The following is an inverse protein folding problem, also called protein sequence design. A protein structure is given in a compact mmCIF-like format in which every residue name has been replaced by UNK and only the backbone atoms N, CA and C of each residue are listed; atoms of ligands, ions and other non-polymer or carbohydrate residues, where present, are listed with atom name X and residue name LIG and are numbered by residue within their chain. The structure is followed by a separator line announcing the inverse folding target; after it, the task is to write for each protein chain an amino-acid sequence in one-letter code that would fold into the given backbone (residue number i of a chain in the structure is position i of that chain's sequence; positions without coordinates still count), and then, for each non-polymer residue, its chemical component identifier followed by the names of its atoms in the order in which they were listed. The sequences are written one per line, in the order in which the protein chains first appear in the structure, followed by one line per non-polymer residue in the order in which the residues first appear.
data_IF_337676265251
#
_entry.id   IF_337676265251
#
_cell.length_a   1.000
_cell.length_b   1.000
_cell.length_c   1.000
_cell.angle_alpha   90.00
_cell.angle_beta   90.00
_cell.angle_gamma   90.00
#
_symmetry.space_group_name_H-M   'P 1'
#
loop_
_entity.id
_entity.type
_entity.pdbx_description
1 polymer ?
#
# COMPACT_ATOMS: atom_id res chain seq x y z
N UNK A 1 6.11 -1.74 9.16
CA UNK A 1 6.09 -2.80 8.08
C UNK A 1 6.84 -1.88 6.68
N UNK A 2 7.03 -2.81 5.87
CA UNK A 2 7.40 -2.43 3.98
C UNK A 2 6.86 -3.19 3.33
N UNK A 3 6.51 -2.44 2.55
CA UNK A 3 6.26 -3.76 1.26
C UNK A 3 6.19 -3.10 -0.31
N UNK A 4 7.18 -3.34 -0.64
CA UNK A 4 7.64 -2.52 -2.36
C UNK A 4 7.72 -3.81 -3.45
N UNK A 5 7.24 -3.28 -4.44
CA UNK A 5 6.89 -4.46 -5.16
C UNK A 5 7.09 -4.17 -6.99
N UNK A 6 6.39 -2.81 -6.81
CA UNK A 6 6.23 -2.39 -7.89
C UNK A 6 7.42 -1.99 -9.09
N UNK A 7 7.38 -2.62 -10.16
CA UNK A 7 8.40 -1.87 -11.22
C UNK A 7 9.17 -0.34 -11.03
N UNK A 8 8.14 0.37 -11.03
CA UNK A 8 8.45 1.65 -11.34
C UNK A 8 9.21 2.06 -9.95
N UNK A 9 9.31 1.15 -8.48
CA UNK A 9 9.95 1.95 -7.72
C UNK A 9 11.19 0.64 -7.18
N UNK A 10 11.02 -0.66 -7.94
CA UNK A 10 12.27 -1.40 -7.23
C UNK A 10 12.61 -1.85 -8.21
N UNK A 11 12.67 -1.77 -9.86
CA UNK A 11 13.92 -1.90 -10.98
C UNK A 11 14.53 -0.51 -11.33
N UNK A 12 14.03 0.58 -10.78
CA UNK A 12 15.26 2.00 -10.81
C UNK A 12 15.87 1.89 -9.41
N UNK A 13 17.28 1.78 -9.95
CA UNK A 13 18.14 2.14 -8.67
C UNK A 13 18.42 2.99 -8.27
N UNK A 14 17.88 4.40 -8.79
CA UNK A 14 17.67 5.44 -7.79
C UNK A 14 16.45 5.86 -6.60
N UNK A 15 15.52 5.08 -7.11
CA UNK A 15 14.28 5.62 -6.24
C UNK A 15 14.74 3.87 -4.81
N UNK A 16 14.76 2.55 -5.81
CA UNK A 16 15.21 1.78 -4.43
C UNK A 16 16.63 2.45 -3.46
N UNK A 17 17.63 2.73 -4.02
CA UNK A 17 17.70 3.72 -3.22
C UNK A 17 17.46 4.92 -1.98
N UNK A 18 16.73 5.37 -3.07
CA UNK A 18 15.89 6.20 -1.89
C UNK A 18 15.11 5.32 -0.93
N UNK A 19 14.62 4.94 -1.47
CA UNK A 19 13.84 3.75 -0.59
C UNK A 19 14.57 3.42 0.69
N UNK A 20 15.66 2.54 0.25
CA UNK A 20 16.69 2.30 1.49
C UNK A 20 17.02 3.46 2.49
N UNK A 21 17.88 4.39 1.86
CA UNK A 21 18.12 5.89 2.65
C UNK A 21 16.78 6.32 3.32
N UNK A 22 15.42 6.28 2.94
CA UNK A 22 14.40 6.61 3.44
C UNK A 22 14.19 5.86 4.69
N UNK A 23 14.60 4.27 4.80
CA UNK A 23 14.18 3.54 6.20
C UNK A 23 15.34 3.84 6.98
N UNK A 24 16.43 4.00 6.57
CA UNK A 24 17.88 3.97 7.41
C UNK A 24 17.44 5.77 8.16
N UNK A 25 17.00 6.25 7.51
CA UNK A 25 16.34 7.69 8.18
C UNK A 25 15.21 7.21 9.34
N UNK A 26 14.28 6.38 9.37
CA UNK A 26 12.64 6.04 10.21
C UNK A 26 13.92 5.14 11.45
N UNK A 27 15.03 4.13 11.06
CA UNK A 27 15.33 3.18 12.04
C UNK A 27 16.26 4.38 12.84
N UNK A 28 17.12 5.33 12.00
CA UNK A 28 17.94 6.12 12.59
C UNK A 28 16.88 7.31 13.90
N UNK A 29 16.10 8.14 13.33
CA UNK A 29 15.21 8.09 14.12
C UNK A 29 14.42 7.96 15.40
N UNK A 30 13.73 6.30 14.89
CA UNK A 30 12.85 5.99 16.13
C UNK A 30 13.57 4.83 16.60
N UNK A 31 14.69 4.22 16.28
CA UNK A 31 15.45 3.25 17.13
C UNK A 31 14.40 1.76 16.88
N UNK A 32 13.10 1.67 16.20
CA UNK A 32 12.64 0.51 15.69
C UNK A 32 12.85 -0.51 14.16
N UNK A 33 12.87 -1.52 14.99
CA UNK A 33 13.16 -2.72 13.87
C UNK A 33 12.38 -1.93 12.24
N UNK A 34 12.45 -2.44 11.03
CA UNK A 34 11.78 -2.27 9.83
C UNK A 34 11.70 -3.95 9.53
N UNK A 35 10.19 -4.45 9.58
CA UNK A 35 10.24 -5.67 8.46
C UNK A 35 9.68 -5.35 6.99
N UNK A 36 10.37 -5.65 6.04
CA UNK A 36 10.53 -5.20 4.86
C UNK A 36 9.99 -6.80 3.95
N UNK A 37 8.93 -6.75 3.60
CA UNK A 37 8.35 -8.06 2.98
C UNK A 37 8.80 -7.86 1.52
N UNK A 38 10.03 -8.79 1.14
CA UNK A 38 10.54 -8.44 -0.09
C UNK A 38 10.29 -9.82 -1.15
N UNK A 39 9.61 -9.48 -2.21
CA UNK A 39 10.00 -10.74 -3.14
C UNK A 39 11.54 -10.95 -4.15
N UNK A 40 11.36 -11.83 -4.49
CA UNK A 40 12.60 -12.31 -5.34
C UNK A 40 13.31 -11.06 -6.09
N UNK A 41 12.50 -10.60 -6.96
CA UNK A 41 12.80 -9.78 -7.54
C UNK A 41 13.79 -7.90 -6.79
N UNK A 42 12.84 -8.28 -5.52
CA UNK A 42 13.10 -6.93 -4.64
C UNK A 42 14.69 -7.44 -4.54
N UNK A 43 14.71 -8.44 -3.96
CA UNK A 43 15.66 -8.72 -3.30
C UNK A 43 17.14 -8.93 -4.39
N UNK A 44 17.28 -9.51 -5.60
CA UNK A 44 17.56 -9.32 -6.34
C UNK A 44 18.41 -8.06 -7.01
N UNK A 45 17.30 -6.79 -6.88
CA UNK A 45 17.79 -5.81 -7.23
C UNK A 45 18.39 -4.96 -5.68
N UNK A 46 18.02 -5.02 -4.69
CA UNK A 46 19.23 -4.66 -3.56
C UNK A 46 20.79 -4.88 -3.55
N UNK A 47 20.34 -5.77 -3.94
CA UNK A 47 22.21 -6.47 -4.03
C UNK A 47 23.10 -5.07 -5.25
N UNK A 48 22.06 -4.56 -6.01
CA UNK A 48 22.81 -3.29 -7.35
C UNK A 48 22.56 -2.08 -6.14
N UNK A 49 22.45 -1.78 -5.37
CA UNK A 49 22.43 -0.54 -5.13
C UNK A 49 23.48 0.02 -4.26
N UNK A 50 23.91 1.39 -3.87
CA UNK A 50 24.77 1.73 -3.45
C UNK A 50 24.91 1.92 -2.15
N UNK A 51 23.52 1.79 -1.48
CA UNK A 51 23.25 2.28 -0.08
C UNK A 51 22.68 0.58 0.45
N UNK A 52 23.72 0.48 2.03
CA UNK A 52 24.13 -0.21 2.25
C UNK A 52 22.77 -0.17 3.77
N UNK A 53 21.62 -1.17 3.73
CA UNK A 53 20.57 -1.04 4.67
C UNK A 53 21.02 -1.21 5.90
N UNK A 54 20.06 -0.18 7.08
CA UNK A 54 20.67 -0.46 8.77
C UNK A 54 20.37 -2.42 8.80
N UNK A 55 20.92 -2.76 9.99
CA UNK A 55 20.93 -3.85 10.57
C UNK A 55 19.45 -4.33 11.28
N UNK A 56 18.66 -2.76 11.25
CA UNK A 56 17.68 -3.15 12.10
C UNK A 56 16.71 -3.21 10.72
N UNK A 57 16.50 -3.55 9.68
CA UNK A 57 15.94 -3.83 8.42
C UNK A 57 16.64 -4.73 8.06
N UNK A 58 15.15 -5.63 8.42
CA UNK A 58 14.67 -7.07 7.75
C UNK A 58 14.01 -7.32 6.57
N UNK A 59 14.93 -8.47 5.88
CA UNK A 59 14.43 -8.34 4.70
C UNK A 59 14.08 -9.78 5.21
N UNK A 60 12.27 -10.19 4.82
CA UNK A 60 12.09 -11.52 4.57
C UNK A 60 11.20 -11.86 3.49
N UNK A 61 10.86 -13.43 3.35
CA UNK A 61 10.16 -13.71 2.35
C UNK A 61 8.41 -12.99 2.26
N UNK A 62 7.73 -12.76 0.98
CA UNK A 62 6.53 -12.53 1.50
C UNK A 62 5.83 -13.65 2.41
N UNK A 63 4.64 -13.13 3.56
CA UNK A 63 4.05 -14.13 3.68
C UNK A 63 2.61 -14.22 3.44
N UNK A 64 2.33 -15.26 4.11
CA UNK A 64 0.65 -15.42 3.74
C UNK A 64 -0.20 -14.28 4.16
N UNK A 65 -1.21 -14.17 3.48
CA UNK A 65 -2.08 -13.32 3.63
C UNK A 65 -2.76 -12.72 4.96
N UNK A 66 -2.99 -14.11 5.93
CA UNK A 66 -3.39 -14.03 7.50
C UNK A 66 -1.67 -13.39 8.15
N UNK A 67 -1.05 -13.94 7.85
CA UNK A 67 0.33 -13.24 8.68
C UNK A 67 0.86 -11.97 8.20
N UNK A 68 0.47 -11.72 7.31
CA UNK A 68 0.66 -10.10 6.59
C UNK A 68 -0.64 -8.78 7.45
N UNK A 69 -1.15 -9.51 7.17
CA UNK A 69 -2.35 -8.68 8.22
C UNK A 69 -2.06 -8.60 9.46
N UNK A 70 -2.03 -9.52 10.31
CA UNK A 70 -0.89 -9.64 11.48
C UNK A 70 0.09 -8.25 12.11
N UNK A 71 0.39 -8.93 11.03
CA UNK A 71 1.75 -7.76 10.77
C UNK A 71 1.55 -6.35 10.75
N UNK A 72 0.59 -5.85 9.76
CA UNK A 72 0.17 -4.58 9.67
C UNK A 72 -0.82 -3.66 10.74
N UNK A 73 -1.43 -4.99 11.30
CA UNK A 73 -2.11 -4.45 12.34
C UNK A 73 -1.38 -4.38 13.97
N UNK A 74 -0.39 -4.77 13.90
CA UNK A 74 0.88 -4.86 14.89
C UNK A 74 1.61 -3.61 14.62
N UNK A 75 1.79 -2.94 13.42
CA UNK A 75 2.58 -2.50 13.08
C UNK A 75 2.77 -0.89 13.37
N UNK A 76 3.84 0.03 13.96
CA UNK A 76 3.77 1.45 13.99
C UNK A 76 2.99 2.45 12.78
N UNK A 77 3.50 1.48 11.69
CA UNK A 77 3.36 1.89 10.02
C UNK A 77 3.43 1.30 9.04
N UNK A 78 2.52 1.49 8.26
CA UNK A 78 2.86 0.17 7.61
C UNK A 78 3.42 1.28 5.44
N UNK A 79 4.58 1.35 5.46
CA UNK A 79 4.70 1.85 4.02
C UNK A 79 4.41 0.90 2.91
N UNK A 80 3.73 1.36 1.45
CA UNK A 80 3.39 0.45 0.66
C UNK A 80 2.89 0.97 -0.86
N UNK A 81 3.47 0.16 -1.66
CA UNK A 81 2.84 0.62 -2.99
C UNK A 81 2.04 -0.54 -3.56
N UNK A 82 1.53 -1.16 -2.90
CA UNK A 82 0.30 -2.22 -3.34
C UNK A 82 -1.06 -0.77 -3.73
N UNK A 83 -1.75 -1.14 -4.54
CA UNK A 83 -3.28 -0.26 -4.36
C UNK A 83 -4.29 -1.05 -3.38
N UNK A 84 -4.37 -2.02 -3.04
CA UNK A 84 -4.49 -2.50 -2.07
C UNK A 84 -4.67 -2.36 -0.48
N UNK A 85 -3.56 -1.41 -0.30
CA UNK A 85 -3.30 -1.17 0.66
C UNK A 85 -3.98 0.16 1.36
N UNK A 86 -5.14 0.74 0.45
CA UNK A 86 -6.25 2.36 0.88
C UNK A 86 -7.14 1.24 1.28
N UNK A 87 -7.61 -0.28 0.89
CA UNK A 87 -8.56 -0.81 1.45
C UNK A 87 -8.07 -1.67 2.89
N UNK A 88 -7.26 -2.15 2.35
CA UNK A 88 -6.93 -2.99 3.90
C UNK A 88 -6.61 -1.80 5.02
N UNK A 89 -5.73 -0.94 4.94
CA UNK A 89 -5.52 0.43 5.74
C UNK A 89 -7.71 0.81 6.55
N UNK A 90 -8.13 1.19 5.56
CA UNK A 90 -9.68 1.31 5.78
C UNK A 90 -10.18 0.36 6.50
N UNK A 91 -10.32 -1.01 6.12
CA UNK A 91 -10.89 -1.84 6.49
C UNK A 91 -10.36 -2.43 7.97
N UNK A 92 -8.98 -2.89 7.87
CA UNK A 92 -8.25 -2.86 9.21
C UNK A 92 -7.80 -2.10 10.05
N UNK A 93 -8.12 -0.92 10.12
CA UNK A 93 -7.90 0.56 10.80
C UNK A 93 -6.21 0.50 11.32
N UNK A 94 -5.32 0.49 10.54
CA UNK A 94 -4.23 0.69 10.95
C UNK A 94 -3.17 2.26 9.84
N UNK A 95 -2.33 2.47 10.62
CA UNK A 95 -1.79 3.51 10.17
C UNK A 95 -0.81 3.53 9.15
N UNK A 96 -1.31 3.55 7.75
CA UNK A 96 -0.61 3.54 6.57
C UNK A 96 0.25 5.05 5.36
N UNK A 97 1.00 4.82 4.76
CA UNK A 97 1.62 5.41 3.63
C UNK A 97 1.89 4.92 1.95
N UNK A 98 1.05 5.39 1.45
CA UNK A 98 1.45 4.80 -0.30
C UNK A 98 2.70 5.97 -0.43
N UNK A 99 3.52 4.84 -1.15
CA UNK A 99 4.81 5.40 -2.19
C UNK A 99 4.71 5.17 -3.27
N UNK A 100 3.64 5.15 -3.69
CA UNK A 100 3.27 5.15 -5.82
C UNK A 100 3.40 6.61 -6.00
N UNK A 101 3.92 6.47 -7.33
CA UNK A 101 4.11 7.91 -8.14
C UNK A 101 2.32 8.33 -8.51
N UNK A 102 1.65 7.10 -8.65
CA UNK A 102 0.24 7.20 -9.28
C UNK A 102 -0.74 6.87 -8.41
N UNK A 103 -2.18 7.26 -8.41
CA UNK A 103 -3.09 7.31 -7.14
C UNK A 103 -4.49 6.33 -8.13
N UNK A 104 -4.96 5.42 -7.48
CA UNK A 104 -6.55 4.33 -8.35
C UNK A 104 -7.30 4.43 -7.74
N UNK A 105 -7.17 5.01 -6.43
CA UNK A 105 -8.17 4.68 -5.29
C UNK A 105 -8.74 6.21 -5.15
N UNK A 106 -9.30 7.17 -5.75
CA UNK A 106 -10.11 8.33 -5.37
C UNK A 106 -10.89 8.02 -4.02
N UNK A 107 -11.79 7.44 -4.05
CA UNK A 107 -12.38 7.31 -2.62
C UNK A 107 -11.55 7.17 -1.51
N UNK A 108 -10.66 6.79 -1.60
CA UNK A 108 -9.94 6.64 -0.39
C UNK A 108 -8.83 8.08 -0.31
N UNK A 109 -8.57 8.96 -1.13
CA UNK A 109 -7.97 9.90 -0.86
C UNK A 109 -8.76 10.92 -0.47
N UNK A 110 -10.56 10.94 -0.72
CA UNK A 110 -11.61 12.24 -0.48
C UNK A 110 -11.45 11.94 1.31
N UNK A 111 -11.48 10.36 2.02
CA UNK A 111 -11.16 10.09 3.10
C UNK A 111 -10.06 10.18 3.52
N UNK A 112 -9.19 10.51 2.89
CA UNK A 112 -7.70 10.63 4.07
C UNK A 112 -7.07 8.94 4.37
N UNK A 113 -8.05 8.04 4.05
CA UNK A 113 -7.45 7.05 4.48
C UNK A 113 -6.21 6.08 4.77
N UNK A 114 -5.16 6.68 3.57
CA UNK A 114 -3.99 6.89 3.06
C UNK A 114 -3.63 8.17 3.25
N UNK A 115 -2.29 8.41 3.72
CA UNK A 115 -1.26 10.08 3.38
C UNK A 115 -0.50 8.97 1.84
N UNK A 116 -0.50 10.07 1.39
CA UNK A 116 -0.30 9.95 -0.48
C UNK A 116 1.35 10.38 -0.30
N UNK A 117 2.56 10.02 -0.83
CA UNK A 117 3.40 10.57 -0.07
C UNK A 117 4.22 10.87 -1.29
N UNK A 118 4.10 9.93 -2.84
CA UNK A 118 5.86 9.31 -3.82
C UNK A 118 6.30 8.89 -2.84
N UNK A 119 7.39 8.11 -3.65
CA UNK A 119 8.61 7.54 -2.90
C UNK A 119 10.00 9.11 -2.70
N UNK A 120 9.23 9.53 -1.93
CA UNK A 120 9.97 10.99 -1.46
C UNK A 120 10.40 11.21 -0.37
N UNK A 121 11.52 10.96 0.47
CA UNK A 121 12.33 10.59 1.35
C UNK A 121 11.30 11.82 2.63
N UNK A 122 11.15 13.00 2.66
CA UNK A 122 11.54 14.43 3.33
C UNK A 122 9.41 14.23 3.43
N UNK A 123 8.76 14.04 2.48
CA UNK A 123 7.38 13.69 2.39
C UNK A 123 7.20 12.51 3.19
N UNK A 124 7.59 11.50 3.05
CA UNK A 124 7.45 9.80 4.16
C UNK A 124 7.79 10.61 5.58
N UNK A 125 9.19 10.81 5.61
CA UNK A 125 9.31 11.31 7.20
C UNK A 125 8.10 12.49 7.57
N UNK A 126 7.63 13.20 7.06
CA UNK A 126 6.74 14.01 7.38
C UNK A 126 5.79 13.43 8.05
N UNK A 127 5.23 12.80 6.95
CA UNK A 127 4.07 11.86 7.27
C UNK A 127 3.89 10.85 8.25
N UNK A 128 4.96 10.02 8.29
CA UNK A 128 5.28 9.33 9.76
C UNK A 128 4.99 10.14 10.91
N UNK A 129 5.63 11.47 10.75
CA UNK A 129 5.49 12.13 12.24
C UNK A 129 4.35 12.70 11.73
N UNK A 130 3.76 12.80 11.40
CA UNK A 130 1.99 13.03 11.27
C UNK A 130 1.13 12.15 12.14
N UNK A 131 1.01 11.18 11.34
CA UNK A 131 0.74 9.74 11.59
C UNK A 131 1.16 9.28 13.03
N UNK A 132 2.31 9.79 13.69
CA UNK A 132 2.70 9.43 14.98
C UNK A 132 2.13 10.14 15.89
N UNK A 133 1.44 11.42 15.77
CA UNK A 133 0.47 12.06 16.74
C UNK A 133 -1.05 12.00 16.59
N UNK A 134 -1.07 11.29 15.45
CA UNK A 134 -2.79 10.96 14.63
C UNK A 134 -3.73 9.94 15.88
N UNK A 135 -4.29 10.06 16.12
CA UNK A 135 -5.07 8.89 16.46
C UNK A 135 -5.86 8.27 16.08
N UNK A 136 -5.41 7.03 15.71
CA UNK A 136 -6.73 5.95 14.34
C UNK A 136 -8.27 6.39 14.97
N UNK A 137 -9.18 6.89 13.95
CA UNK A 137 -10.57 6.37 13.97
C UNK A 137 -11.00 4.71 15.51
N UNK A 138 -12.39 5.35 15.37
CA UNK A 138 -12.56 4.07 16.76
C UNK A 138 -12.72 2.33 15.93
N UNK A 139 -12.18 1.76 16.41
CA UNK A 139 -12.47 0.55 16.14
C UNK A 139 -13.63 -0.12 15.47
N UNK A 140 -13.78 -0.23 13.99
CA UNK A 140 -14.85 -0.57 13.49
C UNK A 140 -15.37 0.61 12.63
N UNK A 141 -14.84 1.62 13.05
CA UNK A 141 -15.22 2.64 11.90
C UNK A 141 -14.40 2.64 10.82
N UNK A 142 -14.92 1.93 9.62
CA UNK A 142 -14.50 1.99 8.64
C UNK A 142 -14.43 3.44 7.93
N UNK A 143 -13.32 4.13 7.96
CA UNK A 143 -13.36 4.87 6.89
C UNK A 143 -14.23 5.65 5.26
N UNK A 144 -13.61 4.46 4.50
CA UNK A 144 -14.47 4.77 3.11
C UNK A 144 -15.68 3.65 3.23
N UNK A 145 -16.41 4.46 2.70
CA UNK A 145 -17.78 3.91 2.70
C UNK A 145 -18.06 3.25 1.76
N UNK A 146 -17.54 3.27 0.97
CA UNK A 146 -16.90 2.07 -0.66
C UNK A 146 -17.02 0.96 -0.08
N UNK A 147 -15.80 0.45 0.85
CA UNK A 147 -15.45 -0.68 1.35
C UNK A 147 -16.22 -1.32 1.99
N UNK A 148 -17.46 -0.81 2.72
CA UNK A 148 -18.56 -1.29 3.43
C UNK A 148 -19.36 -2.38 3.10
N UNK A 149 -19.31 -2.56 1.76
CA UNK A 149 -20.15 -3.14 0.86
C UNK A 149 -19.80 -5.08 1.10
N UNK A 150 -20.59 -5.71 1.53
CA UNK A 150 -20.73 -7.19 1.53
C UNK A 150 -21.04 -7.86 1.03
N UNK A 151 -21.93 -7.95 -0.02
CA UNK A 151 -22.82 -7.78 -1.02
C UNK A 151 -21.82 -7.45 -2.54
N UNK A 152 -20.70 -7.79 -2.41
CA UNK A 152 -19.63 -7.11 -3.93
C UNK A 152 -20.21 -7.99 -5.47
N UNK A 153 -20.07 -9.40 -4.89
CA UNK A 153 -20.24 -10.32 -6.06
C UNK A 153 -21.86 -10.47 -6.21
N UNK A 154 -22.82 -10.56 -5.95
CA UNK A 154 -24.09 -10.32 -6.07
C UNK A 154 -24.38 -9.39 -6.84
N UNK A 155 -23.43 -7.93 -6.74
CA UNK A 155 -24.02 -7.26 -7.20
C UNK A 155 -23.24 -7.06 -8.66
N UNK A 156 -21.87 -7.62 -8.81
CA UNK A 156 -21.15 -7.87 -9.82
C UNK A 156 -21.87 -8.77 -10.92
N UNK A 157 -22.32 -10.01 -10.50
CA UNK A 157 -22.96 -10.59 -11.16
C UNK A 157 -24.51 -10.31 -11.51
N UNK A 158 -25.22 -9.35 -10.64
CA UNK A 158 -26.09 -8.60 -11.44
C UNK A 158 -25.74 -7.48 -12.72
N UNK A 159 -25.10 -7.12 -12.39
CA UNK A 159 -24.32 -6.08 -13.56
C UNK A 159 -23.82 -6.59 -14.58
N UNK A 160 -23.18 -8.00 -14.50
CA UNK A 160 -23.10 -8.87 -15.79
C UNK A 160 -24.57 -9.02 -16.47
N UNK A 161 -24.97 -9.90 -16.09
CA UNK A 161 -26.46 -10.75 -16.31
C UNK A 161 -27.48 -9.06 -16.82
N UNK A 162 -27.12 -8.00 -16.59
CA UNK A 162 -27.81 -6.81 -17.14
C UNK A 162 -27.11 -6.21 -17.67
N UNK A 163 -26.10 -6.32 -18.05
CA UNK A 163 -25.42 -5.12 -18.77
C UNK A 163 -24.57 -5.67 -20.37
N UNK A 164 -24.30 -6.76 -19.86
CA UNK A 164 -23.59 -7.57 -21.37
C UNK A 164 -24.47 -7.12 -22.53
N UNK A 165 -26.04 -7.84 -22.36
CA UNK A 165 -26.25 -7.60 -23.84
C UNK A 165 -26.10 -5.65 -24.47
N UNK A 166 -26.47 -5.31 -23.24
CA UNK A 166 -26.84 -3.48 -23.83
C UNK A 166 -25.72 -3.27 -24.16
N UNK A 167 -24.76 -3.41 -23.45
CA UNK A 167 -23.04 -3.45 -24.37
C UNK A 167 -22.46 -3.86 -25.45
N UNK A 168 -22.80 -5.05 -25.49
CA UNK A 168 -22.99 -5.61 -27.20
C UNK A 168 -23.33 -4.57 -27.75
N UNK A 169 -24.70 -4.24 -28.07
CA UNK A 169 -25.83 -3.56 -28.88
C UNK A 169 -25.46 -2.37 -28.94
N UNK A 170 -25.42 -1.87 -27.92
CA UNK A 170 -25.15 -0.23 -27.82
C UNK A 170 -23.86 0.67 -27.68
N UNK A 171 -22.91 -0.43 -27.30
CA UNK A 171 -21.60 0.21 -27.55
C UNK A 171 -21.05 -0.07 -28.23
N UNK A 172 -20.82 -1.30 -28.45
CA UNK A 172 -19.84 -2.34 -28.95
C UNK A 172 -20.75 -3.05 -30.74
N UNK A 173 -21.90 -2.52 -30.57
CA UNK A 173 -22.45 -2.49 -32.20
C UNK A 173 -22.33 -4.03 -32.93
N UNK A 174 -22.62 -5.08 -32.06
CA UNK A 174 -21.58 -6.64 -32.23
C UNK A 174 -23.61 -6.85 -32.78
N UNK A 175 -23.73 -7.15 -33.85
CA UNK A 175 -24.45 -8.00 -34.28
C UNK A 175 -25.46 -8.97 -33.37
N UNK A 176 -26.98 -9.08 -33.06
CA UNK A 176 -27.30 -10.36 -32.42
C UNK A 176 -26.81 -12.00 -33.08
#
# INVERSE_FOLDING_TARGET
VVSSHREENVDNPKKLSTLISTLNSLVEKYNYPIIFSTHPRTRNQLEKVNVSPSNKIQFIDPLGFIDYNALQLNSFVVLSDSGTISEEASILNFKSINIRSTHERPEAMEEAAVMFTDLNQQRILRAVIFLENTLLPKKNEISVLDYRADNVSEKIEKIILSYSDYVNQNVWKKES
#
